data_IF_639955560755
#
_entry.id   IF_639955560755
#
_cell.length_a   1.000
_cell.length_b   1.000
_cell.length_c   1.000
_cell.angle_alpha   90.00
_cell.angle_beta   90.00
_cell.angle_gamma   90.00
#
_symmetry.space_group_name_H-M   'P 1'
#
loop_
_entity.id
_entity.type
_entity.pdbx_description
1 polymer ?
#
# COMPACT_ATOMS: atom_id res chain seq x y z
N UNK A 1 22.31 -57.90 -14.12
CA UNK A 1 20.89 -57.99 -14.07
C UNK A 1 20.49 -57.33 -12.51
N UNK A 2 22.06 -57.44 -12.12
CA UNK A 2 21.67 -57.29 -10.32
C UNK A 2 22.02 -55.67 -9.90
N UNK A 3 22.20 -54.73 -10.23
CA UNK A 3 22.92 -53.62 -9.78
C UNK A 3 21.64 -52.72 -10.22
N UNK A 4 20.45 -52.81 -10.81
CA UNK A 4 19.37 -51.98 -11.03
C UNK A 4 18.68 -51.64 -9.67
N UNK A 5 18.77 -52.50 -8.40
CA UNK A 5 17.74 -52.64 -7.50
C UNK A 5 18.11 -52.00 -6.48
N UNK A 6 19.42 -51.75 -6.02
CA UNK A 6 19.50 -50.62 -4.71
C UNK A 6 19.80 -49.25 -4.57
N UNK A 7 18.69 -48.45 -5.96
CA UNK A 7 18.74 -47.12 -5.62
C UNK A 7 17.07 -46.99 -5.51
N UNK A 8 16.20 -47.34 -5.10
CA UNK A 8 15.13 -47.60 -5.12
C UNK A 8 14.55 -47.43 -3.45
N UNK A 9 15.99 -47.72 -2.72
CA UNK A 9 15.63 -47.57 -1.08
C UNK A 9 16.27 -46.42 -0.60
N UNK A 10 16.54 -45.06 -0.96
CA UNK A 10 16.52 -44.23 0.14
C UNK A 10 15.40 -43.48 0.36
N UNK A 11 15.44 -43.40 1.83
CA UNK A 11 14.38 -42.78 2.59
C UNK A 11 14.46 -41.31 2.11
N UNK A 12 13.59 -41.23 1.26
CA UNK A 12 13.33 -39.63 1.04
C UNK A 12 12.54 -38.90 2.48
N UNK A 13 13.82 -38.57 3.35
CA UNK A 13 13.80 -38.14 4.35
C UNK A 13 12.69 -36.69 4.19
N UNK A 14 11.64 -36.76 5.05
CA UNK A 14 10.53 -35.59 4.62
C UNK A 14 11.05 -34.11 5.53
N UNK A 15 12.03 -33.97 4.76
CA UNK A 15 13.44 -32.83 5.44
C UNK A 15 12.21 -31.22 5.17
N UNK A 16 11.00 -31.44 4.25
CA UNK A 16 9.95 -30.85 4.11
C UNK A 16 8.93 -30.75 5.21
N UNK A 17 8.88 -31.23 6.23
CA UNK A 17 7.94 -31.55 7.37
C UNK A 17 8.27 -30.22 8.14
N UNK A 18 9.59 -29.91 8.50
CA UNK A 18 10.06 -29.05 9.56
C UNK A 18 10.32 -27.42 9.12
N UNK A 19 9.32 -26.87 8.06
CA UNK A 19 9.87 -25.64 7.68
C UNK A 19 8.53 -24.96 7.76
N UNK A 20 7.57 -25.82 8.54
CA UNK A 20 6.04 -24.54 8.54
C UNK A 20 6.29 -23.19 9.30
N UNK A 21 6.48 -22.13 9.11
CA UNK A 21 6.73 -21.05 9.52
C UNK A 21 5.54 -20.74 10.94
N UNK A 22 5.74 -20.77 11.68
CA UNK A 22 5.52 -20.25 12.82
C UNK A 22 3.95 -20.00 12.34
N UNK A 23 2.36 -20.08 13.12
CA UNK A 23 1.14 -19.86 12.94
C UNK A 23 1.44 -17.96 12.76
N UNK A 24 1.98 -17.19 13.93
CA UNK A 24 2.09 -16.15 13.85
C UNK A 24 3.20 -15.41 12.24
N UNK A 25 2.97 -16.48 11.61
CA UNK A 25 3.49 -15.67 10.45
C UNK A 25 2.14 -16.05 9.18
N UNK A 26 1.54 -16.09 9.53
CA UNK A 26 0.10 -16.21 8.40
C UNK A 26 -0.43 -14.91 8.21
N UNK A 27 0.13 -13.97 7.70
CA UNK A 27 -0.16 -12.85 7.35
C UNK A 27 -1.98 -13.06 6.50
N UNK A 28 -2.72 -13.05 7.07
CA UNK A 28 -3.76 -12.81 6.49
C UNK A 28 -3.87 -12.48 5.33
N UNK A 29 -4.40 -13.01 3.98
CA UNK A 29 -5.16 -11.88 2.62
C UNK A 29 -5.29 -10.60 2.57
N UNK A 30 -6.32 -10.73 3.89
CA UNK A 30 -7.26 -9.99 4.18
C UNK A 30 -6.27 -8.11 4.52
N UNK A 31 -5.01 -8.26 5.76
CA UNK A 31 -4.14 -7.13 5.11
C UNK A 31 -4.00 -6.47 3.83
N UNK A 32 -3.86 -7.33 3.37
CA UNK A 32 -3.18 -7.01 1.64
C UNK A 32 -4.36 -6.22 1.09
N UNK A 33 -5.67 -6.61 1.41
CA UNK A 33 -6.62 -5.94 0.86
C UNK A 33 -6.87 -4.72 1.52
N UNK A 34 -6.96 -4.60 2.61
CA UNK A 34 -7.21 -3.66 3.87
C UNK A 34 -5.97 -2.47 3.11
N UNK A 35 -4.86 -2.91 2.83
CA UNK A 35 -3.62 -2.30 2.67
C UNK A 35 -3.94 -1.39 1.29
N UNK A 36 -4.56 -2.25 0.11
CA UNK A 36 -4.75 -1.83 -1.17
C UNK A 36 -5.76 -0.51 -1.11
N UNK A 37 -6.91 -0.78 -0.48
CA UNK A 37 -7.80 0.05 -0.40
C UNK A 37 -7.84 1.51 0.80
N UNK A 38 -6.34 0.95 1.47
CA UNK A 38 -6.05 2.38 2.52
C UNK A 38 -5.26 3.26 1.48
N UNK A 39 -4.39 2.59 0.51
CA UNK A 39 -3.07 3.46 -0.49
C UNK A 39 -4.18 4.10 -1.35
N UNK A 40 -5.64 3.59 -1.76
CA UNK A 40 -6.44 4.07 -2.92
C UNK A 40 -7.31 5.15 -2.61
N UNK A 41 -7.41 4.81 -1.08
CA UNK A 41 -8.09 6.01 -0.67
C UNK A 41 -7.67 7.48 -0.17
N UNK A 42 -5.80 6.95 0.27
CA UNK A 42 -5.38 8.04 0.35
C UNK A 42 -5.09 8.60 -0.91
N UNK A 43 -4.83 8.02 -2.16
CA UNK A 43 -4.42 8.62 -3.74
C UNK A 43 -5.67 9.72 -3.78
N UNK A 44 -7.08 9.36 -3.80
CA UNK A 44 -8.06 9.68 -3.96
C UNK A 44 -8.13 10.63 -3.55
N UNK A 45 -8.12 11.00 -1.84
CA UNK A 45 -8.18 11.87 -1.01
C UNK A 45 -7.16 13.35 -1.31
N UNK A 46 -5.58 12.69 -2.26
CA UNK A 46 -4.87 13.79 -1.74
C UNK A 46 -5.28 14.65 -3.90
N UNK A 47 -5.99 13.30 -4.51
CA UNK A 47 -6.06 14.29 -5.63
C UNK A 47 -7.61 15.44 -5.33
N UNK A 48 -8.38 14.85 -4.81
CA UNK A 48 -10.15 15.43 -4.68
C UNK A 48 -10.52 16.59 -4.28
N UNK A 49 -9.21 16.70 -3.26
CA UNK A 49 -9.60 17.86 -2.01
C UNK A 49 -9.02 19.00 -3.03
N UNK A 50 -7.65 18.76 -3.53
CA UNK A 50 -7.09 20.24 -4.23
C UNK A 50 -7.91 20.32 -5.52
N UNK A 51 -8.84 19.62 -6.23
CA UNK A 51 -9.53 19.63 -7.43
C UNK A 51 -10.94 20.25 -6.87
N UNK A 52 -11.47 19.93 -6.10
CA UNK A 52 -12.68 20.40 -4.93
C UNK A 52 -12.24 22.26 -5.09
N UNK A 53 -11.85 22.40 -4.11
CA UNK A 53 -10.76 23.70 -3.78
C UNK A 53 -10.93 24.36 -5.18
N UNK A 54 -10.12 23.84 -6.09
CA UNK A 54 -9.85 24.68 -7.25
C UNK A 54 -10.71 24.76 -8.59
N UNK A 55 -11.99 23.90 -8.63
CA UNK A 55 -13.00 23.68 -9.41
C UNK A 55 -14.31 24.23 -9.15
N UNK A 56 -14.49 24.11 -7.54
CA UNK A 56 -15.79 24.18 -6.99
C UNK A 56 -16.03 25.46 -6.17
N UNK A 57 -16.49 26.71 -6.64
CA UNK A 57 -16.37 27.88 -5.80
C UNK A 57 -17.58 27.69 -4.50
N UNK A 58 -18.44 26.66 -4.51
CA UNK A 58 -19.16 26.89 -2.98
C UNK A 58 -18.11 25.69 -2.50
N UNK A 59 -17.21 24.97 -2.88
CA UNK A 59 -16.55 24.64 -1.52
C UNK A 59 -15.54 25.56 -1.35
N UNK A 60 -15.06 26.85 -2.07
CA UNK A 60 -14.21 27.81 -1.05
C UNK A 60 -15.04 28.57 -0.31
N UNK A 61 -16.54 28.89 -0.47
CA UNK A 61 -17.67 29.82 0.22
C UNK A 61 -18.09 28.97 1.58
N UNK A 62 -17.88 27.35 1.55
CA UNK A 62 -18.18 26.32 2.65
C UNK A 62 -16.88 26.50 3.40
N UNK A 63 -15.60 26.96 3.22
CA UNK A 63 -14.51 27.29 4.33
C UNK A 63 -14.72 28.29 4.61
N UNK A 64 -15.25 29.29 4.11
CA UNK A 64 -14.88 30.81 4.54
C UNK A 64 -16.32 30.97 5.58
N UNK A 65 -17.70 30.32 5.31
CA UNK A 65 -18.90 30.66 5.88
C UNK A 65 -19.21 29.25 6.79
N UNK A 66 -19.30 29.51 8.36
CA UNK A 66 -19.60 28.45 9.46
C UNK A 66 -21.01 28.25 9.13
N UNK A 67 -22.08 29.01 8.35
CA UNK A 67 -23.36 28.79 8.32
C UNK A 67 -23.47 27.88 6.87
N UNK A 68 -22.54 27.49 5.95
CA UNK A 68 -22.95 26.67 4.62
C UNK A 68 -22.99 25.27 5.30
N UNK A 69 -23.62 24.62 4.74
CA UNK A 69 -24.59 23.15 5.03
C UNK A 69 -23.42 22.01 5.15
N UNK A 70 -22.59 22.62 3.95
CA UNK A 70 -20.85 22.03 3.58
C UNK A 70 -19.79 22.40 4.26
N UNK A 71 -19.54 23.22 5.28
CA UNK A 71 -18.39 23.54 6.29
C UNK A 71 -18.08 22.28 7.39
N UNK A 72 -18.62 21.57 7.86
CA UNK A 72 -18.40 20.57 8.60
C UNK A 72 -17.60 19.52 7.65
N UNK A 73 -17.75 19.43 6.68
CA UNK A 73 -17.04 18.01 5.61
C UNK A 73 -16.22 18.83 5.24
N UNK A 74 -15.84 19.79 4.88
CA UNK A 74 -14.78 21.09 4.26
C UNK A 74 -13.73 20.86 5.47
N UNK A 75 -13.95 21.14 6.07
CA UNK A 75 -13.04 21.45 7.59
C UNK A 75 -12.50 20.06 7.96
N UNK A 76 -13.43 18.86 7.64
CA UNK A 76 -13.58 17.41 8.35
C UNK A 76 -11.83 16.79 7.03
N UNK A 77 -12.31 17.55 5.74
CA UNK A 77 -11.08 17.29 5.03
C UNK A 77 -10.09 18.05 5.43
N UNK A 78 -9.84 19.05 5.12
CA UNK A 78 -8.90 19.72 5.72
C UNK A 78 -8.04 19.17 7.02
N UNK A 79 -8.89 19.29 8.29
CA UNK A 79 -8.55 18.01 9.14
C UNK A 79 -7.30 16.95 9.17
N UNK A 80 -8.19 15.84 7.89
CA UNK A 80 -7.72 14.55 7.51
C UNK A 80 -6.39 15.45 6.49
N UNK A 81 -6.48 16.25 5.73
CA UNK A 81 -4.65 16.54 5.07
C UNK A 81 -3.87 17.04 6.52
N UNK A 82 -3.62 17.43 7.42
CA UNK A 82 -2.61 17.12 8.10
C UNK A 82 -2.37 16.20 9.01
N UNK A 83 -3.11 15.14 8.98
CA UNK A 83 -2.67 13.59 9.52
C UNK A 83 -1.97 12.69 7.54
N UNK A 84 -2.28 13.50 6.93
CA UNK A 84 -1.66 12.72 5.84
C UNK A 84 -0.35 12.07 5.96
N UNK A 85 0.75 12.53 6.15
CA UNK A 85 1.77 12.21 6.68
C UNK A 85 1.63 10.72 7.50
N UNK A 86 0.57 10.70 8.44
CA UNK A 86 0.63 9.09 9.18
C UNK A 86 0.23 8.70 8.76
N UNK A 87 -1.07 8.57 7.61
CA UNK A 87 -1.80 7.87 6.70
C UNK A 87 -0.39 7.38 5.67
N UNK A 88 0.30 8.25 5.10
CA UNK A 88 1.75 8.00 3.92
C UNK A 88 2.27 7.01 4.72
N UNK A 89 3.25 7.28 6.14
CA UNK A 89 3.77 6.44 6.96
C UNK A 89 3.00 5.12 7.21
N UNK A 90 2.04 4.70 7.54
CA UNK A 90 1.44 3.53 7.30
C UNK A 90 0.72 2.78 6.50
N UNK A 91 0.73 3.21 5.38
CA UNK A 91 0.40 2.77 3.92
C UNK A 91 1.46 2.33 3.75
N UNK A 92 2.59 2.67 4.13
CA UNK A 92 3.65 2.70 2.84
C UNK A 92 5.14 1.38 4.25
N UNK A 93 4.30 1.48 5.32
CA UNK A 93 5.06 0.19 5.96
C UNK A 93 4.07 -0.95 6.45
N UNK A 94 2.88 -0.62 5.67
CA UNK A 94 1.95 -1.79 5.67
C UNK A 94 2.66 -2.64 4.28
N UNK A 95 2.50 -1.85 3.17
CA UNK A 95 2.86 -2.14 1.65
C UNK A 95 4.65 -2.99 2.15
N UNK A 96 5.73 -2.42 2.63
CA UNK A 96 6.75 -2.79 2.87
C UNK A 96 6.67 -4.19 3.59
N UNK A 97 5.99 -4.14 4.59
CA UNK A 97 6.00 -5.13 5.40
C UNK A 97 5.66 -6.91 4.45
N UNK A 98 4.56 -6.30 4.54
CA UNK A 98 3.52 -7.19 3.83
C UNK A 98 4.09 -7.76 2.38
N UNK A 99 4.39 -7.21 1.54
CA UNK A 99 5.52 -7.71 0.31
C UNK A 99 6.73 -8.24 0.50
N UNK A 100 7.47 -7.66 1.83
CA UNK A 100 8.58 -8.72 2.11
C UNK A 100 7.96 -9.59 2.57
N UNK A 101 8.02 -9.90 3.52
CA UNK A 101 7.24 -11.39 4.04
C UNK A 101 6.32 -12.02 2.49
N UNK A 102 5.99 -11.65 2.19
CA UNK A 102 5.64 -12.48 0.59
C UNK A 102 7.17 -12.63 0.01
N UNK A 103 7.99 -12.32 -0.36
CA UNK A 103 9.12 -12.33 -0.54
C UNK A 103 9.70 -13.60 -0.83
N UNK A 104 9.67 -13.75 0.94
CA UNK A 104 10.60 -14.71 1.32
C UNK A 104 9.66 -16.34 1.24
N UNK A 105 7.83 -15.87 1.08
CA UNK A 105 6.94 -17.08 0.62
C UNK A 105 7.12 -17.15 -0.87
N UNK A 106 7.00 -16.34 -1.60
CA UNK A 106 6.48 -16.84 -2.88
C UNK A 106 8.33 -16.70 -3.92
N UNK A 107 9.30 -15.94 -3.54
CA UNK A 107 10.06 -15.57 -4.14
C UNK A 107 9.84 -14.57 -5.06
N UNK A 108 9.32 -13.59 -5.41
CA UNK A 108 8.16 -12.61 -6.51
C UNK A 108 9.37 -11.13 -5.72
N UNK A 109 9.89 -10.51 -6.62
CA UNK A 109 10.40 -9.29 -5.89
C UNK A 109 9.94 -8.11 -6.92
N UNK A 110 8.71 -8.32 -7.50
CA UNK A 110 7.96 -6.87 -8.05
C UNK A 110 6.90 -6.74 -7.37
N UNK A 111 6.81 -7.31 -6.34
CA UNK A 111 5.67 -6.50 -5.76
C UNK A 111 6.59 -5.66 -4.42
N UNK A 112 7.96 -6.00 -4.27
CA UNK A 112 8.47 -5.21 -3.22
C UNK A 112 9.30 -4.02 -3.58
N UNK A 113 9.58 -4.32 -4.49
CA UNK A 113 10.17 -2.82 -5.90
C UNK A 113 9.02 -1.98 -5.99
N UNK A 114 7.50 -2.39 -6.42
CA UNK A 114 6.08 -1.52 -6.45
C UNK A 114 6.26 -0.78 -5.33
N UNK A 115 6.42 -1.55 -3.83
CA UNK A 115 5.97 -0.60 -3.03
C UNK A 115 7.33 0.01 -2.36
N UNK A 116 8.74 -0.23 -2.39
CA UNK A 116 9.73 0.65 -2.39
C UNK A 116 9.82 1.86 -3.15
N UNK A 117 9.39 1.79 -4.48
CA UNK A 117 9.10 3.17 -5.23
C UNK A 117 7.75 4.10 -4.83
N UNK A 118 6.36 3.16 -4.65
CA UNK A 118 5.47 4.02 -4.39
C UNK A 118 6.14 4.39 -3.10
N UNK A 119 6.50 4.14 -1.91
CA UNK A 119 6.54 4.32 -0.58
C UNK A 119 8.10 5.60 -0.97
N UNK A 120 9.08 5.86 -1.75
CA UNK A 120 9.56 6.59 -2.01
C UNK A 120 9.29 7.86 -2.88
N UNK A 121 7.86 7.91 -3.42
CA UNK A 121 7.41 9.20 -3.82
C UNK A 121 6.46 9.27 -2.89
N UNK A 122 5.61 8.34 -1.95
CA UNK A 122 4.66 8.86 -1.07
C UNK A 122 4.92 9.70 0.27
N UNK A 123 6.04 9.45 0.71
CA UNK A 123 6.72 10.15 2.16
C UNK A 123 7.42 10.82 1.95
N UNK A 124 8.29 11.53 0.92
CA UNK A 124 8.53 12.91 0.45
C UNK A 124 7.34 13.82 0.23
N UNK A 125 6.87 13.17 -0.48
CA UNK A 125 5.49 14.45 -1.15
C UNK A 125 4.55 14.60 0.16
N UNK A 126 4.36 13.54 1.39
CA UNK A 126 4.00 13.89 2.44
C UNK A 126 4.66 14.56 3.47
N UNK A 127 5.88 14.59 3.11
CA UNK A 127 6.79 15.00 4.64
C UNK A 127 7.90 16.57 4.13
N UNK A 128 7.81 16.66 2.85
CA UNK A 128 8.85 17.49 2.40
C UNK A 128 7.58 18.78 2.20
N UNK A 129 7.83 19.88 2.86
CA UNK A 129 7.23 21.67 2.43
C UNK A 129 7.01 21.75 1.25
N UNK A 130 8.81 21.95 0.67
CA UNK A 130 8.33 22.56 -0.63
C UNK A 130 7.93 21.77 -1.85
N UNK A 131 7.90 20.54 -1.65
CA UNK A 131 6.99 19.67 -2.56
C UNK A 131 5.16 20.22 -2.22
N UNK A 132 5.03 20.25 -0.81
CA UNK A 132 3.08 20.45 0.10
C UNK A 132 3.01 21.59 -1.34
N UNK A 133 3.51 22.83 -1.12
CA UNK A 133 3.55 24.21 -1.57
C UNK A 133 3.21 24.24 -3.15
N UNK A 134 3.81 23.02 -4.13
CA UNK A 134 3.23 22.82 -5.68
C UNK A 134 2.05 21.86 -5.23
N UNK A 135 0.73 22.50 -5.57
CA UNK A 135 -0.40 21.60 -6.04
C UNK A 135 0.00 20.42 -6.84
N UNK A 136 0.27 20.47 -7.94
CA UNK A 136 0.12 19.89 -9.10
C UNK A 136 1.60 18.43 -8.20
N UNK A 137 2.38 18.79 -8.17
CA UNK A 137 3.74 17.77 -8.00
C UNK A 137 3.16 17.28 -6.86
N UNK A 138 2.62 17.71 -5.36
CA UNK A 138 2.18 17.14 -4.30
C UNK A 138 1.46 15.78 -5.14
N UNK A 139 -0.14 16.49 -5.69
CA UNK A 139 -1.18 15.93 -5.90
C UNK A 139 -0.62 14.20 -7.41
N UNK A 140 0.48 14.54 -7.82
CA UNK A 140 0.96 13.76 -8.69
C UNK A 140 1.38 12.50 -7.97
N UNK A 141 2.67 12.75 -7.19
CA UNK A 141 3.27 12.13 -6.28
C UNK A 141 2.70 11.26 -5.34
N UNK A 142 2.04 12.05 -4.87
CA UNK A 142 0.85 11.14 -3.68
C UNK A 142 0.07 10.29 -4.14
N UNK A 143 -0.78 10.71 -5.53
CA UNK A 143 -1.66 9.58 -6.41
C UNK A 143 -0.62 8.85 -7.04
N UNK A 144 0.37 9.01 -7.78
CA UNK A 144 0.61 7.86 -8.24
C UNK A 144 1.68 7.41 -7.23
N UNK A 145 2.12 6.97 -6.04
CA UNK A 145 2.75 6.56 -4.84
C UNK A 145 1.67 5.54 -4.07
N UNK A 146 0.62 6.21 -3.91
CA UNK A 146 -0.50 5.70 -3.25
C UNK A 146 -0.90 4.53 -4.45
N UNK A 147 -0.63 4.67 -5.81
CA UNK A 147 -1.54 4.29 -7.26
C UNK A 147 -0.64 2.70 -6.68
N UNK A 148 1.21 2.77 -6.91
CA UNK A 148 2.00 1.90 -6.97
C UNK A 148 2.04 0.69 -5.68
N UNK A 149 1.64 1.14 -4.46
CA UNK A 149 1.36 1.24 -3.14
C UNK A 149 0.08 -0.34 -3.46
N UNK A 150 -0.94 0.10 -3.42
CA UNK A 150 -2.00 -0.85 -4.08
C UNK A 150 -1.68 -1.71 -4.89
N UNK A 151 -1.23 -1.40 -6.15
CA UNK A 151 -0.68 -2.51 -7.58
C UNK A 151 0.28 -3.49 -6.44
N UNK A 152 0.97 -3.19 -5.50
CA UNK A 152 2.07 -3.63 -4.87
C UNK A 152 1.43 -4.51 -3.83
N UNK A 153 0.51 -4.46 -2.96
CA UNK A 153 -0.47 -5.07 -2.11
C UNK A 153 -1.22 -6.12 -3.62
N UNK A 154 -2.02 -5.61 -4.42
CA UNK A 154 -2.58 -6.99 -5.19
C UNK A 154 -1.63 -7.86 -5.76
N UNK A 155 -0.52 -7.28 -6.37
CA UNK A 155 0.57 -8.37 -6.77
C UNK A 155 0.68 -9.19 -5.69
N UNK A 156 1.19 -8.79 -4.36
CA UNK A 156 1.38 -9.86 -3.52
C UNK A 156 0.30 -10.71 -2.84
N UNK A 157 -0.83 -10.52 -3.06
CA UNK A 157 -1.90 -11.23 -2.78
C UNK A 157 -2.20 -12.08 -4.42
N UNK A 158 -2.03 -11.61 -5.48
CA UNK A 158 -1.87 -12.64 -6.26
C UNK A 158 -0.91 -13.65 -6.32
N UNK A 159 0.12 -13.40 -5.97
CA UNK A 159 1.82 -14.11 -5.95
C UNK A 159 1.50 -15.26 -5.00
N UNK A 160 0.87 -15.06 -3.94
CA UNK A 160 0.51 -15.88 -2.95
C UNK A 160 -0.90 -16.77 -3.43
N UNK A 161 -2.12 -16.59 -4.04
CA UNK A 161 -2.89 -17.46 -4.18
C UNK A 161 -2.20 -18.78 -5.21
N UNK A 162 -1.68 -18.11 -6.42
CA UNK A 162 -1.01 -18.60 -6.97
C UNK A 162 0.02 -19.93 -6.97
N UNK A 163 0.16 -19.95 -5.87
CA UNK A 163 0.95 -21.18 -5.09
C UNK A 163 -0.01 -22.27 -3.98
N UNK A 164 -1.03 -22.07 -4.05
CA UNK A 164 -2.28 -23.19 -3.36
C UNK A 164 -2.48 -23.61 -4.70
#
# INVERSE_FOLDING_TARGET
MLLCNIMDHIPTTPARALAQPPASARWHPRFDLAGAWLSLACAAHCIALPLLLAFVPAAMMALRSFQHPGHGAMTFLLMMSRWEWLFALLASSLALASTLAGVHRHGRWRPARLACVGALLLLPASLYLPLKESLLWHGVATAGGGVLLACAHIGNRRALHNRR
#
